data_IF_604573872932
#
_entry.id   IF_604573872932
#
_cell.length_a   1.000
_cell.length_b   1.000
_cell.length_c   1.000
_cell.angle_alpha   90.00
_cell.angle_beta   90.00
_cell.angle_gamma   90.00
#
_symmetry.space_group_name_H-M   'P 1'
#
loop_
_entity.id
_entity.type
_entity.pdbx_description
1 polymer ?
#
# COMPACT_ATOMS: atom_id res chain seq x y z
N UNK A 1 11.94 5.41 14.99
CA UNK A 1 11.77 6.10 13.60
C UNK A 1 10.88 6.31 13.33
N UNK A 2 9.87 7.56 12.75
CA UNK A 2 9.20 7.84 12.25
C UNK A 2 9.28 7.81 10.57
N UNK A 3 7.83 7.51 9.63
CA UNK A 3 8.06 6.79 8.27
C UNK A 3 8.16 8.43 7.67
N UNK A 4 8.88 9.00 7.28
CA UNK A 4 8.06 10.74 6.95
C UNK A 4 8.21 10.76 5.02
N UNK A 5 7.92 9.72 4.57
CA UNK A 5 7.81 9.80 3.34
C UNK A 5 6.17 10.00 2.73
N UNK A 6 6.20 9.58 1.44
CA UNK A 6 4.59 9.76 0.89
C UNK A 6 3.61 8.72 1.04
N UNK A 7 2.78 9.22 2.07
CA UNK A 7 1.70 8.20 2.77
C UNK A 7 0.94 7.78 1.45
N UNK A 8 0.60 8.45 0.21
CA UNK A 8 -0.08 7.85 -1.03
C UNK A 8 1.02 6.61 -1.97
N UNK A 9 1.86 6.61 -1.48
CA UNK A 9 3.19 5.65 -1.98
C UNK A 9 2.96 4.37 -1.21
N UNK A 10 2.68 4.18 0.10
CA UNK A 10 2.06 3.22 0.81
C UNK A 10 1.06 3.05 0.54
N UNK A 11 -0.43 3.48 0.63
CA UNK A 11 -1.95 2.86 0.18
C UNK A 11 -2.00 2.44 -1.54
N UNK A 12 -0.99 2.64 -2.55
CA UNK A 12 -0.91 2.55 -3.78
C UNK A 12 -0.15 1.56 -3.78
N UNK A 13 0.90 1.04 -2.84
CA UNK A 13 1.79 -0.60 -2.96
C UNK A 13 0.52 -1.70 -2.22
N UNK A 14 -0.42 -1.53 -1.33
CA UNK A 14 -1.05 -2.47 -0.93
C UNK A 14 -2.67 -2.52 -1.13
N UNK A 15 -3.02 -1.05 -1.94
CA UNK A 15 -3.66 -1.18 -2.88
C UNK A 15 -4.95 -1.26 -2.43
N UNK A 16 -5.15 -0.70 -1.15
CA UNK A 16 -6.42 0.24 -0.60
C UNK A 16 -5.95 1.32 0.75
N UNK A 17 -7.13 2.10 0.77
CA UNK A 17 -6.36 3.33 1.52
C UNK A 17 -6.21 2.73 3.31
N UNK A 18 -4.79 3.32 3.51
CA UNK A 18 -4.23 2.32 5.14
C UNK A 18 -4.57 3.60 6.05
N UNK A 19 -4.64 4.56 5.86
CA UNK A 19 -5.56 5.95 6.72
C UNK A 19 -6.92 6.43 7.14
N UNK A 20 -7.60 5.51 6.29
CA UNK A 20 -8.73 5.94 6.74
C UNK A 20 -9.79 7.68 6.05
N UNK A 21 -8.46 8.06 5.48
CA UNK A 21 -8.54 9.45 4.98
C UNK A 21 -8.71 9.76 3.69
N UNK A 22 -9.94 10.47 3.17
CA UNK A 22 -10.48 10.83 2.07
C UNK A 22 -9.31 10.95 1.23
N UNK A 23 -8.21 11.89 1.52
CA UNK A 23 -7.30 12.39 0.98
C UNK A 23 -6.28 11.25 0.17
N UNK A 24 -6.24 9.96 1.16
CA UNK A 24 -5.64 8.64 0.30
C UNK A 24 -6.75 7.46 -0.58
N UNK A 25 -7.52 8.27 -1.19
CA UNK A 25 -8.24 7.75 -2.28
C UNK A 25 -7.66 7.45 -3.34
N UNK A 26 -7.82 6.13 -4.13
CA UNK A 26 -6.93 5.27 -4.50
C UNK A 26 -7.54 5.81 -6.32
N UNK A 27 -8.78 5.89 -6.13
CA UNK A 27 -9.78 6.28 -7.58
C UNK A 27 -9.48 7.54 -8.10
N UNK A 28 -9.20 8.72 -7.63
CA UNK A 28 -8.59 9.91 -7.52
C UNK A 28 -7.14 10.07 -8.09
N UNK A 29 -6.62 8.88 -8.14
CA UNK A 29 -4.85 8.88 -8.44
C UNK A 29 -4.73 8.12 -9.92
N UNK A 30 -3.96 9.16 -10.31
CA UNK A 30 -3.59 8.73 -11.88
C UNK A 30 -2.68 8.19 -12.23
N UNK A 31 -2.01 7.51 -10.84
CA UNK A 31 -0.64 7.13 -11.17
C UNK A 31 -0.73 5.52 -10.78
N UNK A 32 -1.46 4.72 -11.52
CA UNK A 32 -1.20 3.16 -11.43
C UNK A 32 0.50 2.52 -11.22
N UNK A 33 0.51 1.47 -10.14
CA UNK A 33 1.74 0.70 -10.02
C UNK A 33 1.87 -0.02 -10.86
N UNK A 34 2.95 -0.14 -11.83
CA UNK A 34 3.28 -1.25 -12.39
C UNK A 34 3.57 -2.67 -11.81
N UNK A 35 1.95 -3.54 -11.63
CA UNK A 35 2.40 -4.68 -10.76
C UNK A 35 3.00 -5.84 -12.07
N UNK A 36 4.12 -5.98 -11.50
CA UNK A 36 4.17 -7.45 -12.78
C UNK A 36 3.66 -8.01 -12.14
N UNK A 37 3.23 -9.22 -12.94
CA UNK A 37 1.51 -10.13 -12.87
C UNK A 37 2.31 -11.13 -12.38
N UNK A 38 3.29 -11.62 -11.47
CA UNK A 38 3.81 -12.69 -10.35
C UNK A 38 3.03 -13.28 -9.22
N UNK A 39 2.66 -14.32 -9.09
CA UNK A 39 2.24 -14.82 -7.56
C UNK A 39 2.80 -14.33 -6.98
N UNK A 40 2.65 -13.65 -5.93
CA UNK A 40 3.37 -13.87 -4.14
C UNK A 40 3.31 -15.08 -4.17
N UNK A 41 4.41 -15.51 -3.29
CA UNK A 41 4.68 -16.57 -2.62
C UNK A 41 3.38 -16.41 -1.48
N UNK A 42 3.84 -17.61 -0.16
CA UNK A 42 2.65 -17.51 0.84
C UNK A 42 3.12 -16.67 1.84
N UNK A 43 4.58 -16.36 1.72
CA UNK A 43 5.25 -15.98 2.88
C UNK A 43 5.31 -14.47 2.40
N UNK A 44 5.18 -14.15 1.10
CA UNK A 44 4.93 -12.89 0.13
C UNK A 44 3.93 -11.80 1.08
N UNK A 45 2.68 -12.91 0.65
CA UNK A 45 0.96 -12.75 1.65
C UNK A 45 1.23 -11.79 2.75
N UNK A 46 2.05 -13.09 3.91
CA UNK A 46 2.19 -12.89 4.92
C UNK A 46 2.60 -11.53 5.43
N UNK A 47 3.71 -11.22 4.64
CA UNK A 47 4.46 -9.97 5.27
C UNK A 47 3.91 -8.91 4.63
N UNK A 48 3.17 -9.25 3.50
CA UNK A 48 2.25 -7.63 3.20
C UNK A 48 1.31 -7.57 4.19
N UNK A 49 0.42 -8.20 4.63
CA UNK A 49 -0.72 -7.88 5.80
C UNK A 49 -0.15 -7.44 6.91
N UNK A 50 1.51 -8.54 7.57
CA UNK A 50 2.54 -7.66 8.25
C UNK A 50 2.36 -6.60 8.07
N UNK A 51 3.49 -5.68 7.11
CA UNK A 51 3.82 -4.20 6.54
C UNK A 51 2.43 -3.36 6.53
N UNK A 52 1.53 -3.95 6.47
CA UNK A 52 -0.06 -2.99 6.12
C UNK A 52 0.00 -2.55 7.76
N UNK A 53 -0.49 -3.73 8.40
CA UNK A 53 -1.00 -3.16 9.91
C UNK A 53 0.54 -2.64 10.94
N UNK A 54 1.52 -2.85 10.28
CA UNK A 54 2.92 -1.74 10.99
C UNK A 54 2.25 -0.05 10.64
N UNK A 55 1.80 0.09 9.63
CA UNK A 55 1.40 1.72 9.01
C UNK A 55 0.08 1.98 9.15
N UNK A 56 -1.27 0.91 9.61
CA UNK A 56 -2.08 1.70 9.89
C UNK A 56 -1.60 2.29 11.41
#
# INVERSE_FOLDING_TARGET
MRYTGPKMKLCRREGYNLFGTEKYNLEDNHRRVKRGRSKLSEYGVQLRKKQAAKRQ
#
